data_IF_281651664884
#
_entry.id   IF_281651664884
#
_cell.length_a   1.000
_cell.length_b   1.000
_cell.length_c   1.000
_cell.angle_alpha   90.00
_cell.angle_beta   90.00
_cell.angle_gamma   90.00
#
_symmetry.space_group_name_H-M   'P 1'
#
loop_
_entity.id
_entity.type
_entity.pdbx_description
1 polymer ?
#
# COMPACT_ATOMS: atom_id res chain seq x y z
N UNK A 1 -29.76 9.43 10.19
CA UNK A 1 -28.78 9.17 9.32
C UNK A 1 -27.39 9.06 9.37
N UNK A 2 -26.91 8.66 10.09
CA UNK A 2 -25.66 9.02 10.75
C UNK A 2 -24.78 7.15 10.97
N UNK A 3 -25.61 6.39 10.82
CA UNK A 3 -25.38 4.79 11.84
C UNK A 3 -24.51 4.43 10.31
N UNK A 4 -25.20 4.31 9.01
CA UNK A 4 -25.05 3.86 7.50
C UNK A 4 -23.42 4.69 7.28
N UNK A 5 -23.01 5.74 7.67
CA UNK A 5 -22.07 6.59 7.48
C UNK A 5 -21.01 5.56 8.09
N UNK A 6 -20.90 6.01 9.38
CA UNK A 6 -20.05 5.12 10.41
C UNK A 6 -19.63 3.99 10.09
N UNK A 7 -20.73 3.01 9.79
CA UNK A 7 -20.89 1.73 9.55
C UNK A 7 -19.74 1.31 8.29
N UNK A 8 -19.84 2.02 7.26
CA UNK A 8 -19.02 2.26 5.87
C UNK A 8 -17.80 2.23 6.12
N UNK A 9 -17.17 3.45 7.34
CA UNK A 9 -15.84 4.32 7.13
C UNK A 9 -15.33 3.33 8.26
N UNK A 10 -15.86 2.39 9.32
CA UNK A 10 -15.47 1.35 9.98
C UNK A 10 -14.94 0.02 9.09
N UNK A 11 -15.94 -0.10 7.89
CA UNK A 11 -15.84 -1.22 7.15
C UNK A 11 -14.42 -1.22 5.71
N UNK A 12 -14.30 0.72 5.53
CA UNK A 12 -13.38 0.93 4.63
C UNK A 12 -11.87 0.80 5.43
N UNK A 13 -12.55 1.47 6.71
CA UNK A 13 -10.92 1.12 7.30
C UNK A 13 -10.39 -0.48 8.24
N UNK A 14 -11.23 -1.19 8.40
CA UNK A 14 -10.74 -2.62 8.68
C UNK A 14 -10.35 -3.26 6.92
N UNK A 15 -11.27 -2.31 5.51
CA UNK A 15 -10.70 -3.17 4.84
C UNK A 15 -9.18 -2.56 3.96
N UNK A 16 -8.32 -1.89 4.67
CA UNK A 16 -7.26 -1.70 4.20
C UNK A 16 -6.15 -2.03 5.14
N UNK A 17 -6.82 -2.80 6.11
CA UNK A 17 -5.60 -3.82 6.64
C UNK A 17 -5.08 -2.84 7.43
N UNK A 18 -3.19 -3.40 7.77
CA UNK A 18 -2.54 -2.75 8.61
C UNK A 18 -1.89 -1.45 7.79
N UNK A 19 -0.86 -0.98 8.33
CA UNK A 19 -0.06 0.35 7.45
C UNK A 19 1.00 -0.43 7.93
N UNK A 20 1.89 -0.62 6.31
CA UNK A 20 3.31 -1.26 5.83
C UNK A 20 4.00 0.22 6.04
N UNK A 21 5.78 0.00 6.61
CA UNK A 21 6.59 1.18 6.36
C UNK A 21 7.14 0.81 5.02
N UNK A 22 6.80 2.69 4.48
CA UNK A 22 7.48 2.26 2.69
C UNK A 22 8.64 2.97 2.81
N UNK A 23 10.20 2.04 2.42
CA UNK A 23 11.22 2.48 2.49
C UNK A 23 11.84 2.40 4.03
N UNK A 24 12.95 3.30 4.22
CA UNK A 24 13.44 3.43 5.70
C UNK A 24 12.78 4.34 6.49
N UNK A 25 13.29 4.60 7.90
CA UNK A 25 12.79 5.20 9.11
C UNK A 25 12.64 6.16 8.56
N UNK A 26 13.29 7.25 7.98
CA UNK A 26 13.34 8.82 7.78
C UNK A 26 12.50 9.03 6.11
N UNK A 27 11.66 8.25 5.85
CA UNK A 27 11.30 8.22 4.35
C UNK A 27 9.87 8.67 4.94
N UNK A 28 9.02 8.53 6.18
CA UNK A 28 8.00 8.92 7.00
C UNK A 28 7.28 9.10 5.88
N UNK A 29 7.29 7.65 4.77
CA UNK A 29 6.00 7.12 3.88
C UNK A 29 5.45 5.66 4.44
N UNK A 30 4.29 5.64 4.36
CA UNK A 30 3.31 4.15 4.53
C UNK A 30 3.12 3.72 3.28
N UNK A 31 2.09 2.50 3.24
CA UNK A 31 1.26 2.04 2.42
C UNK A 31 0.41 1.39 3.36
N UNK A 32 -1.31 1.19 2.51
CA UNK A 32 -2.01 0.25 3.37
C UNK A 32 -1.87 -1.44 2.91
N UNK A 33 -1.71 -2.03 3.45
CA UNK A 33 -1.61 -3.47 3.19
C UNK A 33 -2.34 -3.64 1.90
N UNK A 34 -3.65 -2.94 2.22
CA UNK A 34 -4.60 -3.49 0.78
C UNK A 34 -3.77 -3.28 -0.27
N UNK A 35 -3.47 -1.98 -0.48
CA UNK A 35 -2.90 -0.61 -1.53
C UNK A 35 -2.19 -1.80 -2.22
N UNK A 36 -0.21 -2.46 -1.16
CA UNK A 36 0.75 -3.35 -1.44
C UNK A 36 0.29 -4.88 -2.35
N UNK A 37 -1.11 -5.01 -1.29
CA UNK A 37 -1.67 -6.39 -1.97
C UNK A 37 -2.25 -6.64 -3.48
N UNK A 38 -2.95 -5.51 -3.49
CA UNK A 38 -3.52 -5.43 -4.88
C UNK A 38 -2.75 -5.38 -5.91
N UNK A 39 -1.54 -4.59 -5.53
CA UNK A 39 -0.41 -4.76 -6.89
C UNK A 39 0.55 -5.67 -7.16
N UNK A 40 0.82 -6.55 -5.79
CA UNK A 40 0.97 -7.95 -5.76
C UNK A 40 -0.10 -9.14 -6.77
N UNK A 41 -0.91 -8.75 -6.15
CA UNK A 41 -2.03 -9.75 -6.76
C UNK A 41 -2.04 -9.53 -8.24
N UNK A 42 -2.10 -8.21 -9.02
CA UNK A 42 -1.82 -7.54 -10.44
C UNK A 42 -0.90 -8.23 -10.68
N UNK A 43 0.53 -8.30 -10.18
CA UNK A 43 1.76 -8.86 -10.86
C UNK A 43 1.43 -10.54 -10.94
N UNK A 44 1.04 -11.03 -10.05
CA UNK A 44 0.78 -12.75 -9.90
C UNK A 44 0.02 -13.29 -11.21
N UNK A 45 -1.51 -11.72 -11.41
CA UNK A 45 -2.33 -12.38 -12.52
C UNK A 45 -1.82 -12.25 -13.56
N UNK A 46 -0.90 -11.53 -13.91
CA UNK A 46 -0.13 -11.50 -15.31
C UNK A 46 1.12 -12.92 -15.88
N UNK A 47 1.53 -13.60 -15.21
CA UNK A 47 2.00 -14.67 -14.78
C UNK A 47 1.02 -15.79 -15.51
N UNK A 48 1.61 -16.85 -15.94
CA UNK A 48 1.05 -17.66 -16.89
C UNK A 48 1.16 -18.98 -15.88
N UNK A 49 -0.28 -20.34 -15.85
CA UNK A 49 0.07 -21.51 -15.27
C UNK A 49 0.37 -21.16 -13.97
N UNK A 50 -0.33 -19.98 -13.15
CA UNK A 50 0.28 -19.54 -11.57
C UNK A 50 -1.55 -19.04 -11.13
N UNK A 51 -2.01 -19.47 -9.82
CA UNK A 51 -3.06 -18.40 -9.26
C UNK A 51 -3.02 -18.83 -7.94
N UNK A 52 -3.04 -17.05 -7.60
CA UNK A 52 -2.34 -16.60 -6.44
C UNK A 52 -3.44 -16.63 -5.34
N UNK A 53 -3.76 -17.17 -4.45
CA UNK A 53 -3.95 -17.60 -3.68
C UNK A 53 -4.23 -16.44 -2.46
N UNK A 54 -4.28 -16.50 -0.91
CA UNK A 54 -4.46 -15.74 0.27
C UNK A 54 -3.05 -15.67 0.28
N UNK A 55 -2.81 -14.31 0.24
CA UNK A 55 -1.19 -13.55 0.44
C UNK A 55 -1.48 -12.91 1.96
N UNK A 56 -0.32 -12.62 2.73
CA UNK A 56 0.33 -11.50 3.61
C UNK A 56 1.17 -11.11 3.75
N UNK A 57 1.34 -10.01 4.68
CA UNK A 57 2.72 -9.31 4.60
C UNK A 57 2.58 -9.09 6.17
N UNK A 58 3.68 -9.25 6.64
CA UNK A 58 4.77 -9.01 7.94
C UNK A 58 5.57 -8.70 7.77
N UNK A 59 5.87 -8.45 9.21
CA UNK A 59 7.57 -8.26 9.57
C UNK A 59 8.13 -9.68 9.50
N UNK A 60 9.06 -9.56 9.18
CA UNK A 60 10.05 -10.88 9.07
C UNK A 60 11.04 -11.29 10.47
N UNK A 61 11.28 -10.59 11.17
CA UNK A 61 11.49 -11.02 12.59
C UNK A 61 10.17 -10.50 13.41
N UNK A 62 9.32 -10.30 13.85
CA UNK A 62 8.41 -10.09 14.80
C UNK A 62 8.77 -10.00 16.50
N UNK A 63 9.61 -10.89 16.74
CA UNK A 63 9.93 -10.48 17.99
C UNK A 63 11.12 -9.88 17.99
N UNK A 64 11.93 -9.59 16.67
CA UNK A 64 13.12 -8.05 17.11
C UNK A 64 12.83 -7.24 17.79
N UNK A 65 13.28 -6.67 18.40
CA UNK A 65 12.86 -5.38 19.39
C UNK A 65 12.49 -4.27 18.40
N UNK A 66 11.36 -3.36 18.40
CA UNK A 66 11.02 -2.29 17.27
C UNK A 66 11.48 -1.10 17.90
N UNK A 67 12.52 -1.07 18.77
CA UNK A 67 12.75 -0.13 19.61
C UNK A 67 14.31 0.82 19.02
N UNK A 68 15.01 0.22 18.19
CA UNK A 68 16.15 0.12 17.88
C UNK A 68 16.19 1.89 16.31
N UNK A 69 15.01 1.88 15.67
CA UNK A 69 14.55 2.76 14.16
C UNK A 69 14.16 3.65 15.06
N UNK A 70 14.54 4.79 15.17
CA UNK A 70 13.71 6.00 15.65
C UNK A 70 13.06 6.41 14.25
N UNK A 71 11.86 6.64 14.45
CA UNK A 71 11.27 7.37 13.05
C UNK A 71 11.50 8.43 12.73
N UNK A 72 11.43 9.11 11.43
CA UNK A 72 11.70 11.00 11.61
C UNK A 72 10.28 11.54 11.70
N UNK A 73 9.18 10.66 11.72
CA UNK A 73 8.01 11.49 11.75
C UNK A 73 6.97 10.16 12.33
N UNK A 74 5.79 11.20 13.04
CA UNK A 74 5.28 10.05 13.84
C UNK A 74 4.28 9.25 13.17
N UNK A 75 4.07 7.65 13.33
CA UNK A 75 3.28 6.79 12.58
C UNK A 75 2.14 7.14 12.50
N UNK A 76 1.67 6.88 11.25
CA UNK A 76 0.27 6.70 11.11
C UNK A 76 -0.68 5.68 12.55
N UNK A 77 -2.01 5.47 12.55
CA UNK A 77 -2.54 4.41 13.41
C UNK A 77 -2.34 3.45 12.94
N UNK A 78 -2.37 2.08 13.14
CA UNK A 78 -2.09 0.54 12.90
C UNK A 78 -0.26 0.59 11.79
N UNK A 79 0.29 1.61 12.26
CA UNK A 79 1.86 1.07 11.11
C UNK A 79 2.43 0.52 11.91
N UNK A 80 2.82 -1.26 11.26
CA UNK A 80 3.89 -1.48 11.72
C UNK A 80 5.27 -1.15 11.64
N UNK A 81 5.90 -1.05 12.79
CA UNK A 81 7.32 -0.78 13.00
C UNK A 81 8.16 -0.63 11.92
N UNK A 82 9.28 0.34 11.43
CA UNK A 82 9.93 0.16 10.31
C UNK A 82 10.66 -1.03 10.72
N UNK A 83 10.95 -2.19 9.39
CA UNK A 83 12.04 -3.01 9.64
C UNK A 83 11.34 -4.28 8.08
N UNK A 84 12.38 -5.17 8.15
CA UNK A 84 12.39 -5.91 7.17
C UNK A 84 10.97 -6.71 6.63
N UNK A 85 10.17 -7.02 6.15
CA UNK A 85 9.31 -7.43 5.73
C UNK A 85 9.14 -8.82 5.20
N UNK A 86 8.31 -10.00 5.41
CA UNK A 86 7.96 -11.38 4.93
C UNK A 86 6.88 -11.17 4.10
N UNK A 87 6.70 -11.54 3.29
CA UNK A 87 5.34 -11.92 1.84
C UNK A 87 5.13 -13.63 2.37
N UNK A 88 3.98 -13.66 2.70
CA UNK A 88 3.57 -15.29 2.38
C UNK A 88 2.38 -15.03 1.54
N UNK A 89 2.80 -15.87 0.52
CA UNK A 89 1.60 -16.31 -0.46
C UNK A 89 1.04 -18.09 -0.32
N UNK A 90 -0.36 -18.36 -0.88
CA UNK A 90 -0.19 -19.67 -1.03
C UNK A 90 -0.51 -19.07 -2.83
N UNK A 91 0.02 -20.24 -3.58
CA UNK A 91 -0.70 -20.37 -4.75
C UNK A 91 -1.09 -21.98 -5.43
N UNK A 92 -1.81 -21.78 -6.46
CA UNK A 92 -1.87 -23.07 -7.29
C UNK A 92 -1.35 -22.87 -8.62
N UNK A 93 -0.44 -24.24 -8.54
CA UNK A 93 0.06 -24.04 -10.23
C UNK A 93 -0.40 -25.19 -11.37
N UNK A 94 -0.50 -24.76 -12.20
CA UNK A 94 -0.76 -25.52 -13.25
C UNK A 94 -0.24 -26.56 -13.84
N UNK A 95 -0.99 -27.86 -13.88
CA UNK A 95 -0.39 -29.27 -14.44
C UNK A 95 -1.08 -29.36 -16.11
N UNK A 96 -0.50 -29.29 -16.59
CA UNK A 96 -0.64 -29.63 -18.21
C UNK A 96 0.34 -30.50 -19.09
N UNK A 97 0.39 -30.49 -20.43
CA UNK A 97 1.35 -31.29 -21.55
C UNK A 97 2.39 -29.93 -21.72
N UNK A 98 1.87 -28.76 -21.34
CA UNK A 98 2.86 -27.38 -21.32
C UNK A 98 3.31 -26.74 -19.96
N UNK A 99 2.74 -27.42 -19.10
CA UNK A 99 3.02 -26.65 -17.62
C UNK A 99 4.67 -26.27 -17.16
N UNK A 100 5.43 -25.92 -16.81
CA UNK A 100 6.13 -25.32 -16.02
C UNK A 100 6.50 -26.23 -15.13
N UNK A 101 7.43 -26.88 -14.46
CA UNK A 101 7.35 -27.37 -13.17
C UNK A 101 7.50 -26.08 -11.99
N UNK A 102 7.20 -27.04 -10.93
CA UNK A 102 6.53 -26.21 -10.04
C UNK A 102 7.42 -25.35 -9.27
N UNK A 103 8.79 -26.25 -9.18
CA UNK A 103 9.68 -25.07 -8.54
C UNK A 103 10.01 -24.05 -9.49
N UNK A 104 9.68 -24.05 -10.86
CA UNK A 104 10.47 -22.87 -11.70
C UNK A 104 9.41 -22.32 -11.69
N UNK A 105 8.14 -22.62 -11.61
CA UNK A 105 6.77 -21.53 -11.34
C UNK A 105 6.97 -20.88 -10.24
N UNK A 106 7.36 -21.45 -9.01
CA UNK A 106 7.61 -20.84 -8.01
C UNK A 106 8.40 -19.77 -7.84
N UNK A 107 9.73 -20.37 -8.68
CA UNK A 107 10.74 -19.33 -8.73
C UNK A 107 10.50 -18.05 -9.90
N UNK A 108 9.87 -17.85 -10.43
CA UNK A 108 9.39 -17.07 -11.55
C UNK A 108 8.18 -15.95 -10.60
N UNK A 109 7.41 -16.59 -9.73
CA UNK A 109 6.51 -16.18 -9.11
C UNK A 109 6.91 -15.28 -7.79
N UNK A 110 7.78 -15.72 -7.48
CA UNK A 110 8.75 -15.38 -6.00
C UNK A 110 9.85 -13.94 -6.83
N UNK A 111 10.25 -14.06 -8.07
CA UNK A 111 10.59 -13.09 -8.59
C UNK A 111 9.92 -11.81 -8.47
N UNK A 112 8.43 -12.39 -10.03
CA UNK A 112 7.87 -11.18 -9.87
C UNK A 112 7.19 -10.35 -8.45
N UNK A 113 6.85 -11.06 -7.84
CA UNK A 113 6.42 -10.96 -6.38
C UNK A 113 7.63 -9.30 -5.45
N UNK A 114 8.89 -10.35 -5.45
CA UNK A 114 10.16 -10.07 -5.04
C UNK A 114 10.19 -8.25 -5.85
N UNK A 115 10.63 -8.17 -7.43
CA UNK A 115 10.52 -6.94 -8.32
C UNK A 115 9.51 -5.75 -7.89
N UNK A 116 7.82 -6.18 -7.81
CA UNK A 116 7.38 -5.27 -7.61
C UNK A 116 7.27 -5.41 -6.16
N UNK A 117 7.74 -5.45 -5.02
CA UNK A 117 8.03 -4.91 -3.65
C UNK A 117 8.61 -4.13 -3.67
N UNK A 118 9.79 -4.26 -4.19
CA UNK A 118 11.53 -3.60 -3.64
C UNK A 118 11.50 -2.75 -5.05
N UNK A 119 11.18 -3.05 -6.59
CA UNK A 119 11.41 -1.74 -7.12
C UNK A 119 10.14 -1.01 -7.69
N UNK A 120 9.33 -1.51 -7.83
CA UNK A 120 7.77 -0.74 -7.55
C UNK A 120 7.32 -0.22 -6.76
N UNK A 121 6.89 -0.81 -5.79
CA UNK A 121 6.19 -0.32 -4.18
C UNK A 121 7.61 0.35 -3.47
N UNK A 122 8.64 0.03 -3.24
CA UNK A 122 9.70 -0.20 -2.35
C UNK A 122 9.45 -0.35 -0.68
N UNK A 123 8.86 -1.07 -0.98
CA UNK A 123 8.81 -2.57 0.59
C UNK A 123 10.11 -2.94 0.96
N UNK A 124 10.83 -2.79 1.96
CA UNK A 124 12.12 -3.72 2.57
C UNK A 124 11.68 -5.38 2.61
N UNK A 125 11.10 -5.93 1.61
CA UNK A 125 11.10 -7.26 1.19
C UNK A 125 11.87 -8.03 2.12
N UNK A 126 12.29 -8.67 2.59
CA UNK A 126 13.87 -9.89 2.82
C UNK A 126 13.59 -11.37 2.66
N UNK A 127 11.99 -11.34 2.55
CA UNK A 127 11.80 -12.75 2.66
C UNK A 127 10.17 -13.15 2.12
N UNK A 128 10.40 -14.04 1.12
CA UNK A 128 8.82 -14.91 0.21
C UNK A 128 8.63 -16.24 0.51
N UNK A 129 7.71 -16.61 1.53
CA UNK A 129 7.56 -17.56 1.24
C UNK A 129 6.11 -18.26 0.63
N UNK A 130 6.57 -18.95 -0.45
CA UNK A 130 5.29 -19.19 -1.33
C UNK A 130 5.34 -20.64 -0.62
N UNK A 131 3.56 -21.14 -0.80
CA UNK A 131 3.38 -22.31 -0.20
C UNK A 131 2.07 -23.21 -1.42
N UNK A 132 2.42 -24.16 -2.24
CA UNK A 132 1.63 -25.17 -3.30
C UNK A 132 0.27 -25.25 -2.65
N UNK A 133 -0.64 -24.97 -2.39
CA UNK A 133 -2.39 -25.46 -2.39
C UNK A 133 -2.63 -26.96 -3.38
N UNK A 134 -2.74 -26.26 -4.71
CA UNK A 134 -3.54 -27.09 -5.34
C UNK A 134 -2.85 -26.88 -6.56
N UNK A 135 -2.76 -28.10 -7.34
CA UNK A 135 -2.51 -28.42 -8.87
C UNK A 135 -3.90 -28.57 -9.30
N UNK A 136 -3.90 -27.45 -10.84
CA UNK A 136 -4.74 -27.17 -11.76
C UNK A 136 -4.50 -27.94 -12.93
N UNK A 137 -5.58 -28.35 -13.54
CA UNK A 137 -5.70 -29.27 -14.65
C UNK A 137 -5.89 -28.13 -15.63
N UNK A 138 -5.52 -28.13 -16.55
CA UNK A 138 -5.55 -27.28 -17.57
C UNK A 138 -6.42 -27.74 -18.28
N UNK A 139 -7.70 -26.66 -17.84
CA UNK A 139 -9.22 -26.99 -18.54
C UNK A 139 -8.62 -26.40 -20.08
N UNK A 140 -9.40 -27.21 -20.77
CA UNK A 140 -9.67 -27.86 -22.52
C UNK A 140 -10.70 -26.33 -22.23
N UNK A 141 -10.55 -25.46 -22.80
CA UNK A 141 -11.02 -24.40 -22.55
C UNK A 141 -12.89 -24.74 -22.55
N UNK A 142 -13.48 -24.61 -21.20
CA UNK A 142 -14.34 -24.31 -20.65
C UNK A 142 -14.53 -22.75 -20.00
N UNK A 143 -15.54 -22.34 -20.83
CA UNK A 143 -15.17 -20.58 -19.76
C UNK A 143 -16.22 -20.57 -18.63
N UNK A 144 -15.51 -21.45 -17.49
CA UNK A 144 -16.13 -21.19 -16.46
C UNK A 144 -15.00 -20.12 -16.19
N UNK A 145 -15.02 -19.22 -15.95
CA UNK A 145 -14.79 -18.15 -15.12
C UNK A 145 -14.85 -18.27 -13.81
N UNK A 146 -13.59 -18.49 -12.91
CA UNK A 146 -13.77 -18.37 -11.51
C UNK A 146 -14.30 -16.93 -11.42
N UNK A 147 -15.36 -16.96 -10.63
CA UNK A 147 -16.28 -16.05 -10.07
C UNK A 147 -15.10 -14.71 -9.56
N UNK A 148 -14.69 -13.58 -10.21
CA UNK A 148 -13.68 -12.54 -10.10
C UNK A 148 -13.86 -12.49 -8.24
N UNK A 149 -12.78 -12.46 -7.80
CA UNK A 149 -13.03 -12.11 -6.39
C UNK A 149 -13.79 -10.79 -6.40
N UNK A 150 -14.31 -10.57 -5.15
CA UNK A 150 -15.24 -9.27 -5.32
C UNK A 150 -14.12 -8.10 -5.45
N UNK A 151 -14.52 -7.35 -6.13
CA UNK A 151 -13.19 -5.78 -6.11
C UNK A 151 -13.04 -5.55 -4.82
N UNK A 152 -11.77 -5.44 -4.81
CA UNK A 152 -11.40 -5.02 -3.56
C UNK A 152 -11.97 -3.44 -3.34
N UNK A 153 -12.60 -3.31 -1.75
CA UNK A 153 -13.30 -1.89 -2.08
C UNK A 153 -11.88 -0.73 -2.64
N UNK A 154 -12.36 -0.02 -3.61
CA UNK A 154 -11.01 1.00 -3.95
C UNK A 154 -11.71 2.82 -2.38
N UNK A 155 -10.77 2.91 -2.26
CA UNK A 155 -10.53 3.72 -1.46
C UNK A 155 -11.23 4.96 -2.41
N UNK A 156 -12.61 5.42 -1.36
CA UNK A 156 -13.02 6.78 -1.81
C UNK A 156 -12.21 7.77 -2.09
N UNK A 157 -12.13 8.59 -3.41
CA UNK A 157 -11.47 10.06 -3.33
C UNK A 157 -12.24 10.81 -2.50
N UNK A 158 -11.38 11.39 -1.64
CA UNK A 158 -11.79 12.88 -1.08
C UNK A 158 -12.05 14.25 -1.69
N UNK A 159 -13.25 14.59 -0.99
CA UNK A 159 -13.85 16.05 -1.41
C UNK A 159 -12.33 17.08 -1.99
N UNK A 160 -12.13 17.68 -2.77
CA UNK A 160 -11.16 18.74 -2.83
C UNK A 160 -11.21 19.65 -2.26
N UNK A 161 -10.48 20.17 -1.13
CA UNK A 161 -11.05 21.06 -0.69
C UNK A 161 -10.99 22.41 -0.91
N UNK A 162 -11.44 23.61 -0.65
CA UNK A 162 -12.35 24.36 -1.60
C UNK A 162 -11.85 25.64 -0.41
N UNK A 163 -10.32 26.65 -0.86
CA UNK A 163 -10.26 27.96 0.05
C UNK A 163 -9.22 28.27 -0.42
N UNK A 164 -8.70 28.73 0.47
CA UNK A 164 -7.00 28.92 0.49
C UNK A 164 -6.47 28.89 1.93
N UNK A 165 -7.10 28.00 2.40
CA UNK A 165 -6.73 27.51 3.94
C UNK A 165 -5.43 26.82 3.17
N UNK A 166 -4.38 26.28 4.75
CA UNK A 166 -3.33 25.53 5.15
C UNK A 166 -3.61 24.24 4.42
N UNK A 167 -4.96 23.66 4.83
CA UNK A 167 -5.67 22.51 4.24
C UNK A 167 -5.17 22.16 2.20
N UNK A 168 -5.90 23.37 2.10
CA UNK A 168 -6.23 23.83 0.23
C UNK A 168 -4.76 23.50 -0.20
N UNK A 169 -4.00 24.30 0.35
CA UNK A 169 -2.37 24.46 0.21
C UNK A 169 -1.77 22.94 0.01
N UNK A 170 -1.78 22.29 1.24
CA UNK A 170 -1.14 21.29 1.22
C UNK A 170 -1.74 19.89 -0.08
N UNK A 171 -3.08 19.99 -0.31
CA UNK A 171 -3.60 19.06 -0.98
C UNK A 171 -3.49 19.92 -2.64
N UNK A 172 -3.41 20.82 -2.88
CA UNK A 172 -2.85 21.52 -4.12
C UNK A 172 -1.14 20.67 -4.01
N UNK A 173 -0.35 20.61 -3.45
CA UNK A 173 0.98 20.43 -3.55
C UNK A 173 1.08 19.03 -3.41
N UNK A 174 0.12 18.16 -3.14
CA UNK A 174 0.01 16.55 -3.13
C UNK A 174 0.25 16.55 -4.61
N UNK A 175 -1.19 17.11 -4.79
CA UNK A 175 -1.98 16.76 -6.52
C UNK A 175 -0.97 17.30 -7.41
N UNK A 176 -0.17 18.34 -7.14
CA UNK A 176 1.15 18.92 -8.71
C UNK A 176 2.07 17.62 -8.87
N UNK A 177 2.18 16.37 -7.65
CA UNK A 177 3.16 15.47 -8.00
C UNK A 177 3.00 14.90 -8.91
N UNK A 178 3.85 14.72 -9.79
CA UNK A 178 3.54 13.55 -10.73
C UNK A 178 3.63 12.09 -9.99
N UNK A 179 2.18 11.66 -10.16
CA UNK A 179 2.30 9.95 -10.31
C UNK A 179 1.11 10.09 -8.90
N UNK A 180 0.87 11.48 -8.41
CA UNK A 180 -0.50 11.09 -7.83
C UNK A 180 -1.60 11.24 -8.06
N UNK A 181 -2.81 10.35 -8.49
CA UNK A 181 -3.99 10.38 -9.13
C UNK A 181 -4.77 11.16 -8.52
N UNK A 182 -5.26 10.96 -6.75
CA UNK A 182 -5.94 11.99 -6.21
C UNK A 182 -6.00 11.39 -4.83
N UNK A 183 -6.24 12.42 -4.05
CA UNK A 183 -6.57 12.63 -2.11
C UNK A 183 -7.43 11.47 -1.86
N UNK A 184 -7.38 10.85 -1.00
CA UNK A 184 -8.16 9.42 -0.31
C UNK A 184 -8.42 10.20 1.17
N UNK A 185 -9.15 9.95 1.86
CA UNK A 185 -9.61 10.17 3.17
C UNK A 185 -9.80 8.66 4.68
N UNK A 186 -8.95 7.85 3.94
CA UNK A 186 -9.31 6.53 4.43
C UNK A 186 -8.72 6.39 5.61
N UNK A 187 -8.10 6.79 6.44
CA UNK A 187 -7.77 6.93 7.94
C UNK A 187 -7.70 8.08 9.01
N UNK A 188 -8.03 9.61 7.72
CA UNK A 188 -8.40 10.77 8.44
C UNK A 188 -9.89 11.00 8.77
N UNK A 189 -10.23 11.29 10.23
CA UNK A 189 -11.40 11.91 10.39
C UNK A 189 -12.03 12.80 9.41
N UNK A 190 -13.40 12.75 10.16
CA UNK A 190 -14.63 13.10 9.21
C UNK A 190 -14.32 13.10 7.51
N UNK A 191 -13.82 11.97 6.90
CA UNK A 191 -12.82 12.04 5.36
C UNK A 191 -12.24 13.73 5.13
N UNK A 192 -11.38 13.56 5.59
CA UNK A 192 -10.08 14.38 5.54
C UNK A 192 -9.00 13.75 4.93
N UNK A 193 -8.40 14.71 3.85
CA UNK A 193 -7.38 13.96 3.26
C UNK A 193 -5.94 14.22 3.81
N UNK A 194 -6.22 15.48 4.46
CA UNK A 194 -4.96 16.35 5.16
C UNK A 194 -5.48 16.50 6.95
N UNK A 195 -4.56 16.24 7.55
CA UNK A 195 -4.22 16.17 8.92
C UNK A 195 -3.20 16.83 9.25
N UNK A 196 -3.93 18.05 9.61
CA UNK A 196 -2.56 18.78 10.30
C UNK A 196 -2.67 19.38 11.89
N UNK A 197 -1.56 18.41 12.83
CA UNK A 197 -1.83 17.96 14.02
C UNK A 197 -0.37 18.86 14.78
N UNK A 198 -0.87 19.38 15.67
CA UNK A 198 0.57 19.57 17.23
C UNK A 198 1.07 18.31 16.88
N UNK A 199 2.45 18.23 16.64
CA UNK A 199 2.93 16.85 16.86
C UNK A 199 2.86 16.30 18.08
N UNK A 200 2.81 15.30 18.63
CA UNK A 200 3.14 15.54 19.99
C UNK A 200 4.53 14.73 21.04
N UNK A 201 5.27 14.86 19.61
CA UNK A 201 6.91 14.55 20.00
C UNK A 201 7.39 15.20 19.35
N UNK A 202 6.68 16.20 18.61
CA UNK A 202 7.57 16.82 17.39
C UNK A 202 7.93 18.75 18.22
N UNK A 203 8.85 19.41 18.09
CA UNK A 203 8.80 20.81 18.05
C UNK A 203 8.14 21.44 16.95
N UNK A 204 7.70 20.91 16.02
CA UNK A 204 6.95 21.50 14.92
C UNK A 204 5.71 20.91 14.43
N UNK A 205 4.63 21.32 13.70
CA UNK A 205 3.35 20.62 13.23
C UNK A 205 3.64 19.73 12.81
N UNK A 206 2.67 19.21 12.67
CA UNK A 206 2.64 17.48 11.89
C UNK A 206 1.65 17.74 10.50
N UNK A 207 2.07 16.85 9.88
CA UNK A 207 1.07 17.14 8.27
C UNK A 207 1.05 15.75 7.74
N UNK A 208 0.30 14.85 8.22
CA UNK A 208 -0.42 13.76 7.42
C UNK A 208 -0.73 13.70 5.99
N UNK A 209 -0.64 12.98 4.90
CA UNK A 209 -1.35 13.24 3.46
C UNK A 209 -1.59 12.03 3.27
N UNK A 210 -3.18 11.70 2.68
CA UNK A 210 -3.42 10.41 2.35
C UNK A 210 -3.65 10.35 0.80
N UNK A 211 -3.32 9.42 0.01
CA UNK A 211 -3.28 9.42 -1.41
C UNK A 211 -3.25 8.60 -1.90
N UNK A 212 -3.57 8.28 -3.43
CA UNK A 212 -3.49 7.11 -4.17
C UNK A 212 -2.43 7.95 -5.57
N UNK A 213 -1.73 6.71 -5.77
CA UNK A 213 -0.66 7.02 -6.77
C UNK A 213 -1.16 5.83 -8.17
N UNK A 214 -0.43 6.53 -9.16
CA UNK A 214 -0.46 5.96 -10.45
C UNK A 214 0.73 4.67 -10.50
N UNK A 215 0.96 4.03 -11.24
CA UNK A 215 1.29 2.63 -12.00
C UNK A 215 3.29 3.52 -12.76
N UNK A 216 3.02 4.50 -13.10
CA UNK A 216 4.20 5.31 -13.97
C UNK A 216 5.46 5.43 -12.90
N UNK A 217 5.68 5.53 -11.87
CA UNK A 217 6.34 5.32 -11.43
C UNK A 217 6.80 4.57 -9.81
N UNK A 218 7.67 4.44 -8.87
CA UNK A 218 7.50 3.61 -8.08
C UNK A 218 6.82 4.45 -6.74
N UNK A 219 6.53 3.96 -5.97
CA UNK A 219 5.49 4.04 -4.94
C UNK A 219 6.09 5.08 -4.25
N UNK A 220 7.34 5.12 -3.38
CA UNK A 220 8.20 5.24 -2.59
C UNK A 220 8.94 6.60 -3.11
N UNK A 221 9.11 6.75 -4.17
CA UNK A 221 9.79 7.74 -4.93
C UNK A 221 8.73 9.17 -4.89
N UNK A 222 7.19 8.82 -5.39
CA UNK A 222 6.32 9.46 -5.74
C UNK A 222 6.19 9.75 -3.59
N UNK A 223 5.79 9.18 -3.25
CA UNK A 223 5.74 9.17 -1.86
C UNK A 223 6.96 10.84 -1.52
N UNK A 224 8.36 10.29 -1.51
CA UNK A 224 9.26 11.13 -1.63
C UNK A 224 8.95 12.53 -1.82
N UNK A 225 8.65 12.81 -3.34
CA UNK A 225 8.57 13.87 -3.98
C UNK A 225 7.01 14.64 -2.95
N UNK A 226 6.01 13.94 -2.78
CA UNK A 226 4.70 14.63 -2.27
C UNK A 226 5.44 14.88 -0.84
N UNK A 227 6.41 14.42 -0.01
CA UNK A 227 6.73 14.40 1.04
C UNK A 227 6.97 15.95 1.10
N UNK A 228 8.60 16.11 0.59
CA UNK A 228 9.12 17.44 -0.14
C UNK A 228 8.33 18.51 -0.54
N UNK A 229 7.31 18.16 -1.54
CA UNK A 229 6.33 19.11 -1.77
C UNK A 229 5.29 19.92 -1.01
N UNK A 230 4.46 18.88 0.15
CA UNK A 230 4.03 19.66 1.38
C UNK A 230 5.15 20.03 2.14
N UNK A 231 6.21 19.54 2.66
CA UNK A 231 6.93 20.37 3.27
C UNK A 231 7.38 21.97 2.52
N UNK A 232 7.42 21.70 1.77
CA UNK A 232 7.54 23.07 1.01
C UNK A 232 6.67 23.98 0.84
N UNK A 233 5.11 23.93 0.92
CA UNK A 233 4.00 24.59 0.64
C UNK A 233 3.74 24.93 1.83
N UNK A 234 4.36 24.85 3.30
CA UNK A 234 4.18 25.50 4.52
C UNK A 234 5.40 26.46 4.92
N UNK A 235 5.15 27.58 5.37
CA UNK A 235 6.44 28.64 5.70
C UNK A 235 7.22 28.14 7.20
N UNK A 236 6.95 26.94 7.93
CA UNK A 236 7.19 26.62 9.80
C UNK A 236 8.06 24.83 8.90
N UNK A 237 7.64 24.78 8.06
CA UNK A 237 8.45 23.19 7.24
C UNK A 237 7.97 22.35 8.38
N UNK A 238 6.82 21.61 8.24
CA UNK A 238 6.17 20.91 9.09
C UNK A 238 6.98 19.51 8.94
N UNK A 239 6.38 19.06 10.03
CA UNK A 239 7.08 17.54 9.83
C UNK A 239 5.76 16.59 8.83
N UNK A 240 6.20 15.67 8.11
CA UNK A 240 5.10 15.01 7.19
C UNK A 240 5.17 13.39 6.73
N UNK A 241 4.27 13.18 6.63
CA UNK A 241 3.47 11.86 6.43
C UNK A 241 3.02 11.64 4.85
N UNK A 242 3.28 10.18 4.75
CA UNK A 242 2.38 10.52 3.23
C UNK A 242 2.09 8.50 3.63
N UNK A 243 0.90 8.54 3.38
CA UNK A 243 0.00 7.28 2.90
C UNK A 243 -0.27 6.96 2.15
N UNK A 244 -0.03 6.43 1.83
CA UNK A 244 -0.68 5.18 0.07
C UNK A 244 -1.95 4.68 0.88
N UNK A 245 -2.92 4.57 -0.31
CA UNK A 245 -4.47 4.41 0.35
C UNK A 245 -4.85 3.10 -0.87
N UNK A 246 -3.78 3.43 -2.04
CA UNK A 246 -4.07 2.79 -3.47
C UNK A 246 -2.95 2.94 -4.35
N UNK A 247 -2.76 1.80 -5.44
CA UNK A 247 -2.41 2.10 -6.38
C UNK A 247 -2.80 1.57 -7.57
N UNK A 248 -2.65 2.87 -8.69
CA UNK A 248 -3.41 2.55 -9.60
C UNK A 248 -3.62 0.95 -10.50
N UNK A 249 -4.30 0.82 -11.50
CA UNK A 249 -4.85 -0.64 -12.11
C UNK A 249 -3.73 0.07 -13.59
#
# INVERSE_FOLDING_TARGET
MTADGWTMAVRQRLGLGRVLPLGGPHDGAWITESAARAALRRTAASLRGVALGPLRISLADPEASPGSTETAVPPPPSALPPGPLRVTADFAAFSGPAAEPIPVTAARLRTALSTTATERLGLTVTEIDLRVTHLLEDAVEEEEQPASPAPEPVPAAAPRPTGDDEESRVAAAALSVRGVSHLTSALGGPGRAVDIAPGPALPRRHVRVELAVTRERRVLDVARDVRRAVGEALPDRPSVAVLITAVGR
#
